data_IF_733538681808
#
_entry.id   IF_733538681808
#
_cell.length_a   1.000
_cell.length_b   1.000
_cell.length_c   1.000
_cell.angle_alpha   90.00
_cell.angle_beta   90.00
_cell.angle_gamma   90.00
#
_symmetry.space_group_name_H-M   'P 1'
#
loop_
_entity.id
_entity.type
_entity.pdbx_description
1 polymer ?
#
# COMPACT_ATOMS: atom_id res chain seq x y z
N UNK A 1 30.66 -6.16 12.73
CA UNK A 1 29.71 -5.18 11.61
C UNK A 1 29.26 -5.81 10.31
N UNK A 2 29.88 -6.86 10.06
CA UNK A 2 29.71 -7.59 9.02
C UNK A 2 28.56 -8.34 9.38
N UNK A 3 29.08 -9.17 10.07
CA UNK A 3 28.08 -10.21 10.56
C UNK A 3 26.72 -10.24 11.12
N UNK A 4 26.26 -8.89 11.69
CA UNK A 4 25.16 -7.94 11.66
C UNK A 4 24.46 -7.71 10.48
N UNK A 5 25.03 -7.22 9.30
CA UNK A 5 24.40 -6.64 7.97
C UNK A 5 23.92 -8.13 6.97
N UNK A 6 24.91 -8.95 7.24
CA UNK A 6 24.63 -10.26 6.58
C UNK A 6 23.48 -10.95 7.49
N UNK A 7 23.24 -10.95 9.00
CA UNK A 7 22.30 -11.18 9.44
C UNK A 7 20.86 -10.27 9.09
N UNK A 8 20.80 -9.08 9.15
CA UNK A 8 19.97 -8.29 8.54
C UNK A 8 19.13 -8.46 7.06
N UNK A 9 20.31 -8.95 6.55
CA UNK A 9 19.94 -8.97 5.00
C UNK A 9 19.31 -10.51 4.52
N UNK A 10 19.71 -11.38 5.13
CA UNK A 10 19.65 -13.04 5.25
C UNK A 10 17.72 -13.28 5.87
N UNK A 11 17.57 -12.09 7.46
CA UNK A 11 16.48 -12.22 7.22
C UNK A 11 15.20 -11.44 6.59
N UNK A 12 15.70 -10.29 6.31
CA UNK A 12 15.12 -10.00 5.03
C UNK A 12 14.31 -10.62 4.10
N UNK A 13 15.23 -11.93 3.21
CA UNK A 13 14.97 -11.89 2.13
C UNK A 13 14.79 -13.57 2.42
N UNK A 14 14.97 -13.92 3.45
CA UNK A 14 14.57 -15.50 4.10
C UNK A 14 12.86 -15.01 4.52
N UNK A 15 12.34 -14.28 4.92
CA UNK A 15 11.39 -13.12 5.56
C UNK A 15 10.42 -12.85 4.40
N UNK A 16 10.69 -12.55 3.09
CA UNK A 16 10.42 -11.62 2.12
C UNK A 16 9.50 -12.87 1.27
N UNK A 17 10.58 -13.75 0.65
CA UNK A 17 10.33 -14.76 -0.08
C UNK A 17 9.08 -15.76 0.76
N UNK A 18 8.97 -16.19 1.49
CA UNK A 18 8.42 -17.63 2.08
C UNK A 18 7.07 -16.83 2.19
N UNK A 19 7.39 -14.91 2.70
CA UNK A 19 5.77 -14.70 2.98
C UNK A 19 4.82 -14.41 1.96
N UNK A 20 6.08 -13.61 0.69
CA UNK A 20 5.30 -13.23 -0.09
C UNK A 20 4.34 -14.34 -0.95
N UNK A 21 5.71 -15.70 -1.39
CA UNK A 21 4.87 -17.11 -1.72
C UNK A 21 3.42 -17.41 -1.36
N UNK A 22 3.46 -17.51 0.39
CA UNK A 22 2.45 -18.15 0.99
C UNK A 22 1.06 -16.98 0.96
N UNK A 23 1.42 -15.92 1.25
CA UNK A 23 0.28 -14.78 0.62
C UNK A 23 -0.39 -15.18 -0.75
N UNK A 24 0.70 -15.16 -1.97
CA UNK A 24 0.11 -15.18 -3.42
C UNK A 24 -0.77 -16.92 -2.92
N UNK A 25 -0.46 -18.20 -2.50
CA UNK A 25 -1.06 -19.40 -2.46
C UNK A 25 -2.31 -18.88 -2.21
N UNK A 26 -2.24 -18.17 -1.02
CA UNK A 26 -3.95 -17.67 -0.31
C UNK A 26 -4.83 -16.85 -0.55
N UNK A 27 -4.51 -16.24 -1.55
CA UNK A 27 -5.11 -15.13 -2.64
C UNK A 27 -5.26 -16.27 -3.63
N UNK A 28 -4.55 -17.04 -4.45
CA UNK A 28 -5.11 -18.23 -5.45
C UNK A 28 -5.88 -19.07 -4.67
N UNK A 29 -5.78 -19.50 -3.53
CA UNK A 29 -6.81 -20.42 -3.18
C UNK A 29 -8.29 -19.97 -2.68
N UNK A 30 -8.36 -18.65 -2.36
CA UNK A 30 -9.93 -17.68 -1.82
C UNK A 30 -9.97 -17.75 -3.39
N UNK A 31 -9.50 -17.19 -4.22
CA UNK A 31 -10.13 -17.22 -6.10
C UNK A 31 -10.90 -18.00 -6.52
N UNK A 32 -10.14 -19.93 -6.27
CA UNK A 32 -10.28 -21.14 -6.60
C UNK A 32 -11.39 -21.35 -5.55
N UNK A 33 -11.80 -20.87 -4.41
CA UNK A 33 -13.03 -21.46 -3.56
C UNK A 33 -14.16 -20.31 -3.07
N UNK A 34 -14.64 -19.90 -4.07
CA UNK A 34 -15.72 -19.10 -3.37
C UNK A 34 -16.21 -18.99 -2.35
N UNK A 35 -16.76 -20.21 -1.77
CA UNK A 35 -17.52 -20.40 -0.76
C UNK A 35 -16.43 -20.21 0.82
N UNK A 36 -15.20 -20.16 0.60
CA UNK A 36 -13.45 -19.89 1.62
C UNK A 36 -14.08 -18.14 1.19
N UNK A 37 -13.68 -18.01 0.35
CA UNK A 37 -13.50 -16.61 0.18
C UNK A 37 -15.07 -16.01 0.42
N UNK A 38 -16.05 -16.20 0.86
CA UNK A 38 -17.34 -15.71 1.07
C UNK A 38 -17.24 -15.45 2.65
N UNK A 39 -17.11 -16.59 3.23
CA UNK A 39 -16.84 -17.14 4.80
C UNK A 39 -15.44 -15.97 5.45
N UNK A 40 -14.89 -16.05 4.64
CA UNK A 40 -13.39 -15.02 5.23
C UNK A 40 -14.10 -13.30 5.19
N UNK A 41 -14.77 -13.53 4.23
CA UNK A 41 -15.16 -11.90 4.01
C UNK A 41 -16.29 -11.58 4.41
N UNK A 42 -17.31 -12.44 5.32
CA UNK A 42 -18.39 -12.10 6.51
C UNK A 42 -17.81 -12.20 8.03
N UNK A 43 -16.66 -12.97 7.85
CA UNK A 43 -16.09 -12.95 9.28
C UNK A 43 -15.38 -11.43 9.26
N UNK A 44 -15.04 -10.70 8.24
CA UNK A 44 -14.19 -9.34 7.66
C UNK A 44 -15.27 -8.22 8.15
N UNK A 45 -16.64 -8.54 7.56
CA UNK A 45 -17.55 -7.71 7.22
C UNK A 45 -18.56 -7.59 9.19
N UNK A 46 -18.75 -8.15 10.37
CA UNK A 46 -19.15 -8.88 11.38
C UNK A 46 -18.83 -7.57 12.29
N UNK A 47 -17.31 -6.83 12.09
CA UNK A 47 -17.29 -5.55 12.79
C UNK A 47 -16.09 -5.12 12.70
N UNK A 48 -15.48 -4.05 12.80
CA UNK A 48 -15.64 -2.72 11.51
C UNK A 48 -14.72 -2.11 10.58
N UNK A 49 -14.21 -2.53 9.75
CA UNK A 49 -13.08 -1.73 9.13
C UNK A 49 -13.34 -0.56 8.69
N UNK A 50 -12.91 0.30 9.04
CA UNK A 50 -12.55 2.08 8.35
C UNK A 50 -11.32 1.68 7.51
N UNK A 51 -11.82 2.04 6.26
CA UNK A 51 -11.08 2.09 4.87
C UNK A 51 -10.93 3.58 4.28
N UNK A 52 -9.63 3.93 4.96
CA UNK A 52 -9.65 5.99 4.72
C UNK A 52 -8.90 5.45 3.04
N UNK A 53 -10.06 6.20 1.98
CA UNK A 53 -9.80 5.76 0.55
C UNK A 53 -8.21 6.43 0.30
N UNK A 54 -7.27 6.02 0.61
CA UNK A 54 -6.23 7.10 -0.14
C UNK A 54 -5.88 7.24 -1.48
N UNK A 55 -7.08 6.01 -2.27
CA UNK A 55 -7.12 6.54 -3.70
C UNK A 55 -7.89 7.92 -3.68
N UNK A 56 -8.91 7.90 -3.24
CA UNK A 56 -10.16 9.50 -3.13
C UNK A 56 -9.05 10.37 -2.71
N UNK A 57 -8.09 10.75 -1.82
CA UNK A 57 -7.58 11.75 -1.31
C UNK A 57 -6.07 11.90 -2.55
N UNK A 58 -5.26 10.74 -3.24
CA UNK A 58 -4.06 11.11 -3.64
C UNK A 58 -4.94 11.02 -5.57
N UNK A 59 -6.50 10.88 -5.64
CA UNK A 59 -6.49 11.76 -7.49
C UNK A 59 -7.53 12.65 -6.60
N UNK A 60 -7.92 13.47 -5.33
CA UNK A 60 -8.06 14.61 -5.84
C UNK A 60 -7.72 15.93 -6.32
N UNK A 61 -8.51 16.12 -7.44
CA UNK A 61 -8.69 16.96 -8.90
C UNK A 61 -8.12 18.29 -7.94
N UNK A 62 -8.57 18.58 -6.88
CA UNK A 62 -8.50 19.89 -6.68
C UNK A 62 -7.43 20.03 -5.98
N UNK A 63 -6.14 19.01 -5.34
CA UNK A 63 -5.40 19.22 -5.32
C UNK A 63 -4.43 18.84 -6.45
N UNK A 64 -4.15 17.68 -6.48
CA UNK A 64 -3.56 17.34 -7.97
C UNK A 64 -4.60 17.15 -9.36
N UNK A 65 -3.76 18.28 -10.40
CA UNK A 65 -4.70 18.60 -11.76
C UNK A 65 -4.58 17.50 -12.47
N UNK A 66 -5.25 17.41 -13.12
CA UNK A 66 -5.03 15.60 -14.38
C UNK A 66 -4.62 14.17 -13.34
N UNK A 67 -5.05 14.20 -12.19
CA UNK A 67 -4.88 13.29 -11.33
C UNK A 67 -3.99 11.13 -11.89
N UNK A 68 -4.91 11.34 -12.93
CA UNK A 68 -4.71 9.94 -13.52
C UNK A 68 -3.49 9.95 -14.51
N UNK A 69 -2.80 11.20 -14.46
CA UNK A 69 -1.71 11.40 -15.29
C UNK A 69 -0.67 11.72 -14.33
N UNK A 70 1.14 10.77 -14.74
CA UNK A 70 2.39 10.74 -14.02
C UNK A 70 2.89 12.75 -14.40
N UNK A 71 2.48 13.70 -13.43
CA UNK A 71 3.37 14.44 -13.75
C UNK A 71 3.90 14.73 -12.32
N UNK A 72 5.39 15.41 -12.65
CA UNK A 72 6.23 15.50 -11.57
C UNK A 72 5.96 16.87 -10.98
N UNK A 73 5.30 18.01 -12.02
CA UNK A 73 5.03 19.16 -11.34
C UNK A 73 3.82 18.96 -10.22
N UNK A 74 3.07 18.32 -9.98
CA UNK A 74 2.10 17.57 -8.85
C UNK A 74 2.97 18.26 -7.55
N UNK A 75 4.52 17.82 -7.22
CA UNK A 75 5.52 18.12 -6.60
C UNK A 75 6.28 19.33 -6.62
N UNK A 76 5.97 20.00 -7.28
CA UNK A 76 6.89 21.21 -7.45
C UNK A 76 6.55 22.68 -7.21
N UNK A 77 6.82 24.07 -6.91
CA UNK A 77 6.67 25.13 -7.13
C UNK A 77 6.61 25.37 -8.13
N UNK A 78 5.94 26.60 -8.64
CA UNK A 78 6.50 27.67 -9.60
C UNK A 78 8.08 27.96 -10.39
N UNK A 79 8.53 27.90 -9.10
CA UNK A 79 10.37 28.34 -9.12
C UNK A 79 11.14 26.96 -9.28
N UNK A 80 10.13 26.26 -9.33
CA UNK A 80 10.73 24.39 -9.72
C UNK A 80 11.20 23.77 -8.05
N UNK A 81 11.45 24.41 -6.74
CA UNK A 81 11.55 23.82 -5.56
C UNK A 81 10.76 22.97 -5.27
N UNK A 82 11.31 22.15 -4.82
CA UNK A 82 9.91 20.91 -4.11
C UNK A 82 8.92 21.50 -3.37
N UNK A 83 7.71 21.37 -3.34
CA UNK A 83 6.59 21.06 -2.71
C UNK A 83 6.06 19.88 -1.92
N UNK A 84 6.14 20.15 -0.71
CA UNK A 84 5.15 19.15 0.14
C UNK A 84 3.56 19.53 0.60
N UNK A 85 3.11 17.96 -0.15
CA UNK A 85 1.46 18.18 -0.20
C UNK A 85 0.94 17.50 1.05
N UNK A 86 0.00 18.14 2.22
CA UNK A 86 -0.47 17.08 3.12
C UNK A 86 -1.50 16.15 3.15
N UNK A 87 -1.77 16.34 1.69
CA UNK A 87 -2.77 14.94 1.25
C UNK A 87 -2.09 14.26 0.42
N UNK A 88 -0.87 14.06 0.02
CA UNK A 88 0.13 13.16 -0.04
C UNK A 88 0.49 12.18 0.80
N UNK A 89 -0.65 11.51 1.16
CA UNK A 89 -0.21 10.05 2.09
C UNK A 89 -0.03 8.63 1.90
N UNK A 90 0.64 8.43 1.04
CA UNK A 90 0.60 7.67 0.36
C UNK A 90 1.14 6.09 0.81
N UNK A 91 1.39 6.65 2.90
CA UNK A 91 1.72 5.46 3.68
C UNK A 91 0.78 6.00 5.16
N UNK A 92 0.08 6.20 4.82
CA UNK A 92 -1.31 6.89 5.69
C UNK A 92 -0.75 8.03 6.42
N UNK A 93 -1.30 7.97 7.55
CA UNK A 93 -1.13 8.84 8.32
C UNK A 93 -0.97 8.03 9.97
N UNK A 94 -0.58 8.27 10.98
CA UNK A 94 0.18 7.75 12.12
C UNK A 94 -1.06 7.38 13.30
N UNK A 95 -0.60 7.01 14.39
CA UNK A 95 -1.77 6.72 15.43
C UNK A 95 -1.58 7.54 16.21
#
# INVERSE_FOLDING_TARGET
MENLITSTFDLFIAGSERTSTTIRYGLLLLLKYPKIQEKVQEEIDQGTTVFPSLTSVLHDSKEFPNPTEFNPGHFLNENGTFRKSEFFMPFSAGK
#
